data_IF_718216041065
#
_entry.id   IF_718216041065
#
_cell.length_a   1.000
_cell.length_b   1.000
_cell.length_c   1.000
_cell.angle_alpha   90.00
_cell.angle_beta   90.00
_cell.angle_gamma   90.00
#
_symmetry.space_group_name_H-M   'P 1'
#
loop_
_entity.id
_entity.type
_entity.pdbx_description
1 polymer ?
#
# COMPACT_ATOMS: atom_id res chain seq x y z
N UNK A 1 -22.95 9.56 -20.42
CA UNK A 1 -24.33 9.37 -20.98
C UNK A 1 -24.87 8.69 -20.10
N UNK A 2 -24.68 8.81 -18.61
CA UNK A 2 -25.26 8.22 -17.60
C UNK A 2 -25.31 9.67 -16.55
N UNK A 3 -25.19 10.75 -16.96
CA UNK A 3 -25.54 11.75 -16.29
C UNK A 3 -27.17 11.99 -15.62
N UNK A 4 -28.02 11.31 -16.23
CA UNK A 4 -29.28 11.86 -16.30
C UNK A 4 -29.98 10.05 -15.17
N UNK A 5 -29.13 9.49 -14.85
CA UNK A 5 -30.14 8.95 -13.93
C UNK A 5 -28.63 8.79 -12.30
N UNK A 6 -28.09 9.44 -12.20
CA UNK A 6 -27.43 9.24 -10.78
C UNK A 6 -27.22 11.18 -10.04
N UNK A 7 -27.50 11.57 -9.46
CA UNK A 7 -27.30 13.11 -8.37
C UNK A 7 -26.11 13.37 -8.66
N UNK A 8 -25.28 12.65 -8.43
CA UNK A 8 -23.50 13.10 -8.57
C UNK A 8 -22.92 12.04 -9.24
N UNK A 9 -22.05 12.11 -10.12
CA UNK A 9 -20.87 11.46 -10.96
C UNK A 9 -19.60 11.60 -10.24
N UNK A 10 -19.11 10.31 -9.88
CA UNK A 10 -18.01 10.27 -9.21
C UNK A 10 -16.77 9.61 -10.04
N UNK A 11 -15.49 10.14 -10.35
CA UNK A 11 -14.16 9.39 -10.84
C UNK A 11 -13.34 9.30 -9.39
N UNK A 12 -13.17 7.82 -9.09
CA UNK A 12 -11.96 7.32 -8.21
C UNK A 12 -10.93 6.92 -9.03
N UNK A 13 -9.72 7.54 -8.82
CA UNK A 13 -8.55 7.07 -9.55
C UNK A 13 -8.07 6.39 -8.74
N UNK A 14 -7.87 4.90 -8.67
CA UNK A 14 -7.67 3.26 -7.92
C UNK A 14 -6.31 2.94 -8.44
N UNK A 15 -5.55 3.33 -9.75
CA UNK A 15 -4.24 2.15 -9.90
C UNK A 15 -3.44 3.00 -10.50
N UNK A 16 -2.34 2.68 -10.50
CA UNK A 16 -1.48 3.67 -11.24
C UNK A 16 -1.14 3.47 -12.72
N UNK A 17 -0.40 4.49 -13.12
CA UNK A 17 -0.17 4.33 -15.20
C UNK A 17 0.18 2.55 -15.67
N UNK A 18 0.69 2.00 -14.39
CA UNK A 18 1.40 0.88 -15.11
C UNK A 18 0.63 -0.25 -15.10
N UNK A 19 -0.51 0.18 -14.48
CA UNK A 19 -1.63 -0.93 -14.29
C UNK A 19 -2.93 -0.93 -15.90
N UNK A 20 -3.36 0.63 -15.56
CA UNK A 20 -4.50 0.64 -16.17
C UNK A 20 -4.13 1.59 -17.55
N UNK A 21 -2.59 1.94 -17.76
CA UNK A 21 -2.26 2.95 -18.75
C UNK A 21 -2.26 4.48 -18.07
N UNK A 22 -1.96 5.63 -18.95
CA UNK A 22 -1.86 6.65 -18.19
C UNK A 22 -3.30 7.17 -18.93
N UNK A 23 -3.87 7.77 -18.48
CA UNK A 23 -5.14 8.49 -18.53
C UNK A 23 -5.60 9.61 -18.13
N UNK A 24 -4.29 10.70 -17.55
CA UNK A 24 -4.02 11.48 -17.21
C UNK A 24 -4.71 12.79 -18.05
N UNK A 25 -4.60 12.20 -19.54
CA UNK A 25 -4.74 13.32 -21.13
C UNK A 25 -6.57 13.56 -20.89
N UNK A 26 -6.70 12.25 -20.56
CA UNK A 26 -8.26 11.69 -21.15
C UNK A 26 -8.92 12.29 -20.06
N UNK A 27 -8.85 12.42 -18.47
CA UNK A 27 -9.40 12.86 -17.35
C UNK A 27 -9.30 14.29 -17.46
N UNK A 28 -8.14 15.32 -17.97
CA UNK A 28 -7.98 16.45 -17.92
C UNK A 28 -8.95 16.78 -19.31
N UNK A 29 -9.11 15.98 -20.71
CA UNK A 29 -10.13 16.70 -21.93
C UNK A 29 -11.26 16.23 -21.45
N UNK A 30 -12.21 15.81 -20.20
CA UNK A 30 -13.27 14.89 -20.25
C UNK A 30 -13.57 15.38 -18.50
N UNK A 31 -12.74 16.59 -17.93
CA UNK A 31 -12.93 16.08 -16.23
C UNK A 31 -14.60 16.68 -16.10
N UNK A 32 -15.48 17.41 -16.85
CA UNK A 32 -16.38 18.39 -16.99
C UNK A 32 -17.53 17.11 -17.15
N UNK A 33 -17.17 15.66 -16.99
CA UNK A 33 -18.69 14.91 -16.97
C UNK A 33 -18.34 14.22 -15.50
N UNK A 34 -17.63 14.43 -14.56
CA UNK A 34 -17.44 14.26 -13.28
C UNK A 34 -18.24 15.53 -12.11
N UNK A 35 -18.66 15.34 -11.39
CA UNK A 35 -19.09 16.37 -10.76
C UNK A 35 -18.02 16.47 -9.83
N UNK A 36 -17.13 15.19 -9.02
CA UNK A 36 -16.66 15.30 -8.69
C UNK A 36 -14.76 13.61 -8.69
N UNK A 37 -13.54 14.33 -8.68
CA UNK A 37 -12.72 13.60 -9.15
C UNK A 37 -11.66 13.64 -7.85
N UNK A 38 -11.79 12.11 -7.34
CA UNK A 38 -11.17 11.60 -6.47
C UNK A 38 -9.77 11.01 -6.99
N UNK A 39 -8.49 11.97 -6.75
CA UNK A 39 -7.31 11.07 -7.32
C UNK A 39 -5.95 11.54 -5.81
N UNK A 40 -5.23 10.69 -6.41
CA UNK A 40 -3.82 10.82 -5.71
C UNK A 40 -2.65 11.53 -6.62
N UNK A 41 -3.23 11.93 -7.64
CA UNK A 41 -2.03 12.04 -8.28
C UNK A 41 -2.44 13.80 -8.79
N UNK A 42 -0.99 14.51 -7.83
CA UNK A 42 -1.21 15.72 -7.78
C UNK A 42 -1.18 16.70 -9.05
N UNK A 43 -0.63 16.11 -10.33
CA UNK A 43 -0.77 16.76 -11.26
C UNK A 43 -2.23 16.88 -12.10
N UNK A 44 -3.21 16.26 -11.54
CA UNK A 44 -4.80 16.36 -11.48
C UNK A 44 -5.36 17.21 -10.83
N UNK A 45 -4.95 17.69 -9.91
CA UNK A 45 -5.06 18.40 -8.71
C UNK A 45 -5.24 20.42 -8.66
N UNK A 46 -5.06 20.64 -10.15
CA UNK A 46 -5.39 22.19 -10.63
C UNK A 46 -6.97 21.99 -11.43
N UNK A 47 -7.69 20.44 -11.77
CA UNK A 47 -8.67 20.77 -12.42
C UNK A 47 -9.60 21.12 -11.50
N UNK A 48 -10.90 21.93 -11.53
CA UNK A 48 -11.70 22.57 -10.41
C UNK A 48 -12.10 21.83 -10.00
N UNK A 49 -12.78 20.71 -9.72
CA UNK A 49 -13.78 19.58 -9.42
C UNK A 49 -12.75 18.72 -8.89
N UNK A 50 -11.14 18.11 -9.07
CA UNK A 50 -10.48 17.16 -8.42
C UNK A 50 -9.96 17.17 -6.74
N UNK A 51 -10.22 16.82 -6.14
CA UNK A 51 -9.46 16.17 -4.48
C UNK A 51 -9.13 15.28 -4.50
N UNK A 52 -7.59 15.99 -3.74
CA UNK A 52 -7.11 15.07 -3.34
C UNK A 52 -7.46 13.92 -2.46
N UNK A 53 -7.28 12.17 -2.70
CA UNK A 53 -7.76 11.14 -2.15
C UNK A 53 -6.49 10.19 -2.04
N UNK A 54 -6.05 9.60 -1.19
CA UNK A 54 -5.19 8.60 -1.01
C UNK A 54 -5.45 7.12 -1.32
N UNK A 55 -5.21 6.53 -2.06
CA UNK A 55 -6.07 5.37 -2.21
C UNK A 55 -6.34 4.33 -1.15
N UNK A 56 -5.12 4.21 -0.23
CA UNK A 56 -5.31 3.66 1.07
C UNK A 56 -5.93 2.35 0.92
N UNK A 57 -6.09 1.42 1.52
CA UNK A 57 -6.92 0.79 1.96
C UNK A 57 -6.63 -0.69 2.66
N UNK A 58 -7.75 -1.17 3.88
CA UNK A 58 -7.01 -2.34 4.69
C UNK A 58 -7.78 -3.97 4.13
N UNK A 59 -6.60 -4.91 4.07
CA UNK A 59 -7.29 -5.80 3.29
C UNK A 59 -7.53 -7.22 4.69
N UNK A 60 -6.32 -7.07 5.68
CA UNK A 60 -6.43 -7.61 6.73
C UNK A 60 -7.88 -7.50 7.99
N UNK A 61 -8.22 -8.86 8.64
CA UNK A 61 -9.56 -8.16 9.26
C UNK A 61 -9.04 -7.65 10.33
N UNK A 62 -8.92 -6.41 10.59
CA UNK A 62 -7.83 -5.45 11.74
C UNK A 62 -8.79 -5.54 12.76
N UNK A 63 -10.37 -5.67 13.14
CA UNK A 63 -11.10 -5.62 14.44
C UNK A 63 -11.18 -6.81 15.05
N UNK A 64 -9.95 -7.73 14.28
CA UNK A 64 -10.40 -9.34 15.35
C UNK A 64 -8.69 -9.64 14.94
N UNK A 65 -7.99 -8.94 14.51
CA UNK A 65 -6.45 -9.17 14.57
C UNK A 65 -5.51 -9.05 15.81
N UNK A 66 -5.07 -9.92 16.09
CA UNK A 66 -4.14 -9.78 17.44
C UNK A 66 -2.75 -10.48 17.15
N UNK A 67 -2.27 -10.04 16.47
CA UNK A 67 -0.30 -10.39 16.22
C UNK A 67 0.18 -10.50 17.46
N UNK A 68 1.07 -11.96 17.47
CA UNK A 68 1.79 -12.61 18.22
C UNK A 68 3.27 -12.64 17.25
N UNK A 69 3.82 -11.43 17.36
CA UNK A 69 5.24 -11.04 16.86
C UNK A 69 6.43 -12.10 16.99
N UNK A 70 6.20 -13.38 16.15
CA UNK A 70 7.34 -14.07 16.70
C UNK A 70 8.07 -15.04 15.61
N UNK A 71 8.05 -14.54 14.37
CA UNK A 71 8.63 -14.41 12.71
C UNK A 71 9.15 -13.20 12.87
N UNK A 72 10.34 -13.13 11.70
CA UNK A 72 11.17 -12.01 11.16
C UNK A 72 10.45 -11.61 10.40
N UNK A 73 10.41 -12.11 9.23
CA UNK A 73 9.86 -11.47 7.72
C UNK A 73 9.24 -12.28 7.04
N UNK A 74 8.21 -11.68 6.53
CA UNK A 74 7.35 -12.13 5.80
C UNK A 74 7.20 -11.48 4.01
N UNK A 75 6.89 -12.26 2.75
CA UNK A 75 6.81 -11.71 1.84
C UNK A 75 5.78 -12.65 0.93
N UNK A 76 5.13 -11.68 0.11
CA UNK A 76 3.58 -12.11 -0.70
C UNK A 76 3.94 -11.29 -1.90
N UNK A 77 3.74 -12.40 -3.36
CA UNK A 77 3.85 -12.02 -4.70
C UNK A 77 2.64 -13.21 -5.25
N UNK A 78 2.34 -12.49 -6.57
CA UNK A 78 1.80 -13.28 -7.84
C UNK A 78 2.51 -13.57 -8.79
N UNK A 79 1.89 -14.23 -9.64
CA UNK A 79 2.32 -14.29 -10.87
C UNK A 79 2.13 -12.98 -12.58
N UNK A 80 1.71 -12.16 -11.25
CA UNK A 80 1.69 -10.60 -12.50
C UNK A 80 3.23 -10.47 -13.04
N UNK A 81 3.53 -9.72 -14.13
CA UNK A 81 4.76 -9.34 -13.99
C UNK A 81 4.71 -8.18 -15.57
N UNK A 82 3.62 -7.05 -15.25
CA UNK A 82 3.04 -6.25 -16.02
C UNK A 82 3.99 -4.85 -16.02
N UNK A 83 4.19 -4.56 -14.37
CA UNK A 83 4.48 -3.72 -13.93
C UNK A 83 5.91 -3.61 -13.48
N UNK A 84 6.28 -2.32 -12.80
CA UNK A 84 7.86 -2.80 -12.28
C UNK A 84 7.97 -2.89 -10.93
N UNK A 85 6.62 -3.13 -10.18
CA UNK A 85 6.90 -3.91 -9.19
C UNK A 85 6.51 -5.25 -8.98
N UNK A 86 5.80 -5.51 -9.66
CA UNK A 86 5.82 -6.91 -10.10
C UNK A 86 7.10 -7.87 -10.48
N UNK A 87 7.83 -7.20 -11.81
CA UNK A 87 9.16 -7.54 -11.98
C UNK A 87 10.00 -7.45 -10.87
N UNK A 88 9.83 -6.44 -10.30
CA UNK A 88 10.97 -6.58 -8.98
C UNK A 88 10.13 -8.09 -7.39
N UNK A 89 9.41 -7.64 -7.78
CA UNK A 89 8.65 -9.12 -6.55
C UNK A 89 8.98 -10.63 -7.07
N UNK A 90 8.99 -10.80 -8.23
CA UNK A 90 9.35 -11.78 -9.17
C UNK A 90 10.79 -12.51 -8.81
N UNK A 91 12.13 -10.86 -8.79
CA UNK A 91 13.19 -10.78 -8.53
C UNK A 91 13.58 -11.21 -6.88
N UNK A 92 12.40 -11.00 -5.97
CA UNK A 92 12.87 -10.85 -4.45
C UNK A 92 12.23 -12.69 -4.20
N UNK A 93 11.18 -12.87 -5.36
CA UNK A 93 11.13 -14.19 -4.38
C UNK A 93 12.30 -15.40 -4.73
N UNK A 94 12.08 -15.27 -6.19
CA UNK A 94 13.37 -16.46 -6.79
C UNK A 94 14.99 -15.73 -6.17
N UNK A 95 14.93 -14.82 -5.41
CA UNK A 95 16.32 -14.11 -4.67
C UNK A 95 16.24 -15.08 -3.28
N UNK A 96 14.81 -15.44 -2.94
CA UNK A 96 14.28 -15.88 -1.56
C UNK A 96 14.21 -17.78 -1.56
N UNK A 97 14.74 -18.26 -2.95
CA UNK A 97 14.51 -19.15 -2.71
C UNK A 97 15.21 -20.17 -2.65
N UNK A 98 14.85 -21.25 -1.67
CA UNK A 98 16.36 -21.71 -0.81
C UNK A 98 16.34 -21.20 0.16
N UNK A 99 15.75 -19.78 0.97
CA UNK A 99 16.12 -19.24 2.27
C UNK A 99 14.84 -19.34 3.01
N UNK A 100 15.18 -20.83 3.47
CA UNK A 100 13.68 -21.13 4.53
C UNK A 100 14.61 -20.51 6.04
N UNK A 101 15.72 -19.96 6.10
CA UNK A 101 16.43 -19.13 7.50
C UNK A 101 17.76 -18.36 6.73
N UNK A 102 17.33 -17.15 6.59
CA UNK A 102 18.28 -15.95 6.69
C UNK A 102 19.01 -15.59 8.23
N UNK A 103 19.61 -15.56 8.19
CA UNK A 103 20.53 -15.58 9.55
C UNK A 103 19.95 -16.11 10.83
N UNK A 104 19.09 -17.09 10.88
CA UNK A 104 18.04 -17.87 11.91
C UNK A 104 17.11 -17.40 11.80
N UNK A 105 16.63 -16.46 10.77
CA UNK A 105 15.36 -15.79 10.34
C UNK A 105 14.61 -16.48 9.38
N UNK A 106 13.03 -17.09 9.59
CA UNK A 106 11.92 -17.76 8.23
C UNK A 106 11.61 -16.44 7.83
N UNK A 107 11.91 -16.25 6.72
CA UNK A 107 11.22 -15.36 5.62
C UNK A 107 10.04 -16.67 4.68
N UNK A 108 8.91 -16.32 5.33
CA UNK A 108 7.70 -16.70 4.55
C UNK A 108 6.99 -16.19 3.55
N UNK A 109 7.91 -16.98 2.41
CA UNK A 109 7.41 -16.49 1.52
C UNK A 109 6.18 -17.13 0.69
N UNK A 110 5.07 -16.30 0.17
CA UNK A 110 3.97 -16.95 -0.28
C UNK A 110 3.45 -16.28 -2.01
N UNK A 111 3.88 -17.26 -2.59
CA UNK A 111 3.07 -16.67 -4.20
C UNK A 111 1.41 -17.48 -4.05
N UNK A 112 0.34 -15.94 -4.07
CA UNK A 112 -0.51 -16.00 -3.88
C UNK A 112 -1.51 -16.39 -5.76
N UNK A 113 -2.75 -17.04 -5.52
CA UNK A 113 -3.16 -17.04 -6.71
C UNK A 113 -4.01 -15.45 -6.84
N UNK A 114 -4.43 -15.48 -7.82
CA UNK A 114 -5.50 -13.76 -8.07
C UNK A 114 -6.18 -13.69 -7.12
N UNK A 115 -6.72 -14.53 -6.64
CA UNK A 115 -7.48 -13.96 -5.18
C UNK A 115 -7.63 -14.87 -3.70
N UNK A 116 -6.30 -14.04 -2.57
CA UNK A 116 -6.30 -14.65 -1.83
C UNK A 116 -7.54 -14.23 -0.82
N UNK A 117 -8.47 -15.06 0.00
CA UNK A 117 -9.26 -14.38 0.65
C UNK A 117 -8.71 -13.80 1.83
N UNK A 118 -7.85 -14.35 2.90
CA UNK A 118 -7.41 -13.79 3.73
C UNK A 118 -5.52 -13.82 3.97
N UNK A 119 -5.41 -12.52 4.11
CA UNK A 119 -3.82 -12.22 4.35
C UNK A 119 -3.14 -12.35 5.82
N UNK A 120 -4.42 -12.63 7.08
CA UNK A 120 -3.67 -12.32 8.05
C UNK A 120 -2.51 -13.30 8.59
N UNK A 121 -2.25 -14.54 7.82
CA UNK A 121 -1.23 -15.49 8.19
C UNK A 121 -0.07 -14.91 7.79
N UNK A 122 0.27 -13.90 6.66
CA UNK A 122 1.33 -13.25 6.60
C UNK A 122 1.73 -12.09 7.59
N UNK A 123 1.03 -11.51 8.39
CA UNK A 123 1.18 -10.63 9.06
C UNK A 123 1.53 -10.86 10.72
N UNK A 124 0.30 -11.75 11.13
CA UNK A 124 0.02 -12.52 12.03
C UNK A 124 1.46 -12.53 13.35
N UNK A 125 2.73 -13.25 12.31
CA UNK A 125 3.46 -13.25 13.52
C UNK A 125 4.51 -12.97 13.08
N UNK A 126 4.81 -12.01 11.85
CA UNK A 126 5.77 -11.27 11.00
C UNK A 126 6.32 -10.09 11.77
N UNK A 127 7.70 -9.97 12.39
CA UNK A 127 8.06 -8.43 12.91
C UNK A 127 8.26 -7.29 11.29
N UNK A 128 8.66 -8.25 10.44
CA UNK A 128 8.75 -7.33 9.17
C UNK A 128 8.10 -8.30 8.20
N UNK A 129 7.81 -6.80 7.18
CA UNK A 129 7.04 -7.70 5.59
C UNK A 129 8.09 -6.93 4.68
N UNK A 130 7.90 -7.60 3.20
CA UNK A 130 8.69 -6.83 2.07
C UNK A 130 7.97 -6.24 1.34
N UNK A 131 7.35 -5.20 1.60
CA UNK A 131 6.33 -4.52 0.57
C UNK A 131 7.08 -3.65 -0.70
N UNK A 132 6.14 -4.09 -2.15
CA UNK A 132 6.60 -3.46 -3.16
C UNK A 132 5.38 -2.98 -3.55
N UNK A 133 5.27 -1.66 -4.18
CA UNK A 133 3.84 -0.99 -4.38
C UNK A 133 3.83 -1.19 -6.17
N UNK A 134 3.26 -1.56 -6.74
CA UNK A 134 2.71 -1.71 -8.71
C UNK A 134 3.94 -0.96 -9.11
N UNK A 135 4.68 0.28 -8.61
CA UNK A 135 4.95 1.26 -8.92
C UNK A 135 5.71 2.42 -8.31
N UNK A 136 6.69 2.94 -8.22
CA UNK A 136 6.96 3.77 -7.65
C UNK A 136 6.47 5.58 -7.76
N UNK A 137 5.64 5.61 -7.03
CA UNK A 137 5.20 7.04 -7.21
C UNK A 137 4.46 8.02 -5.99
N UNK A 138 4.52 9.28 -5.97
CA UNK A 138 4.21 10.07 -5.17
C UNK A 138 2.71 9.56 -4.27
N UNK A 139 2.37 9.94 -3.60
CA UNK A 139 1.04 9.59 -3.04
C UNK A 139 0.84 8.01 -3.37
N UNK A 140 1.29 7.20 -3.90
CA UNK A 140 0.57 6.14 -4.23
C UNK A 140 0.78 4.84 -3.28
N UNK A 141 -0.11 4.92 -2.31
CA UNK A 141 -0.03 4.59 -1.12
C UNK A 141 -1.34 3.15 -1.41
N UNK A 142 -0.74 1.65 -0.87
CA UNK A 142 -2.15 1.05 -1.37
C UNK A 142 -2.30 -0.06 0.30
N UNK A 143 -2.96 -1.04 0.02
CA UNK A 143 -3.24 -2.22 1.12
C UNK A 143 -2.11 -2.58 1.37
N UNK A 144 -1.39 -2.98 0.45
CA UNK A 144 0.51 -3.33 0.66
C UNK A 144 0.62 -2.95 1.71
N UNK A 145 1.02 -1.48 1.94
CA UNK A 145 1.65 -0.91 3.24
C UNK A 145 0.70 -0.49 4.22
N UNK A 146 -1.21 -0.57 3.85
CA UNK A 146 -1.16 -0.10 5.29
C UNK A 146 -1.59 -1.55 5.96
N UNK A 147 -1.79 -2.77 5.53
CA UNK A 147 -1.65 -4.13 5.75
C UNK A 147 -0.50 -4.17 7.01
N UNK A 148 0.89 -3.99 6.86
CA UNK A 148 1.89 -3.86 7.67
C UNK A 148 1.07 -3.04 8.66
N UNK A 149 0.88 -1.48 8.63
CA UNK A 149 0.75 -0.87 10.02
C UNK A 149 -0.44 -1.50 10.83
N UNK A 150 -1.02 -2.23 9.87
CA UNK A 150 -2.77 -1.95 10.45
C UNK A 150 -2.22 -3.60 11.34
N UNK A 151 -1.30 -4.31 11.08
CA UNK A 151 -0.85 -5.47 11.75
C UNK A 151 0.34 -4.96 12.61
N UNK A 152 0.99 -3.80 12.89
CA UNK A 152 1.90 -3.72 13.90
C UNK A 152 3.06 -4.15 13.17
N UNK A 153 3.45 -4.47 11.64
CA UNK A 153 4.76 -4.77 11.27
C UNK A 153 5.35 -3.90 10.82
N UNK A 154 6.78 -3.68 10.88
CA UNK A 154 7.81 -3.38 10.23
C UNK A 154 7.78 -3.11 8.50
N UNK A 155 7.31 -2.48 7.87
CA UNK A 155 7.61 -2.37 6.45
C UNK A 155 8.94 -2.25 5.72
N UNK A 156 10.02 -3.11 4.90
CA UNK A 156 10.28 -3.34 4.03
C UNK A 156 10.44 -2.64 2.66
N UNK A 157 9.76 -1.44 2.93
CA UNK A 157 9.35 -0.66 1.66
C UNK A 157 10.04 0.20 0.27
N UNK A 158 9.29 -0.39 -1.01
CA UNK A 158 9.17 0.16 -2.12
C UNK A 158 8.18 0.49 -2.40
N UNK A 159 8.01 2.00 -2.48
CA UNK A 159 6.87 2.76 -3.51
C UNK A 159 6.98 4.18 -3.00
N UNK A 160 5.88 4.72 -2.54
CA UNK A 160 6.05 6.28 -2.86
C UNK A 160 7.13 6.78 -2.39
N UNK A 161 8.08 7.69 -3.01
CA UNK A 161 8.61 8.40 -2.69
C UNK A 161 9.04 9.44 -1.40
N UNK A 162 7.46 10.27 -0.93
CA UNK A 162 7.01 11.20 -0.48
C UNK A 162 6.21 10.15 0.81
N UNK A 163 6.25 8.67 1.04
CA UNK A 163 6.05 8.30 1.91
C UNK A 163 6.56 9.09 3.28
N UNK A 164 6.78 9.81 3.96
CA UNK A 164 7.57 10.40 4.76
C UNK A 164 6.48 11.67 5.40
N UNK A 165 5.79 11.95 4.20
CA UNK A 165 4.58 12.93 4.56
C UNK A 165 3.23 12.10 4.96
N UNK A 166 2.96 10.83 5.36
CA UNK A 166 1.80 10.30 5.54
C UNK A 166 2.80 9.29 7.22
N UNK A 167 3.45 8.58 6.81
CA UNK A 167 4.13 7.86 8.25
C UNK A 167 5.14 8.29 8.52
N UNK A 168 5.08 8.01 9.88
CA UNK A 168 7.13 8.00 10.98
C UNK A 168 7.65 6.89 9.62
N UNK A 169 8.37 7.41 8.82
CA UNK A 169 10.00 6.96 8.29
C UNK A 169 10.91 6.16 9.15
N UNK A 170 11.18 6.49 10.49
CA UNK A 170 11.80 5.64 11.32
C UNK A 170 11.16 4.26 12.05
N UNK A 171 10.16 4.11 11.98
CA UNK A 171 9.27 3.00 11.72
C UNK A 171 9.09 1.89 10.70
N UNK A 172 10.27 2.39 9.73
CA UNK A 172 9.63 1.48 8.56
C UNK A 172 11.68 1.16 8.08
N UNK A 173 11.86 0.62 7.16
CA UNK A 173 13.20 0.16 6.05
C UNK A 173 12.87 0.49 4.72
N UNK A 174 13.55 1.40 4.23
CA UNK A 174 13.13 2.14 2.82
C UNK A 174 14.40 1.91 2.25
N UNK A 175 13.72 0.87 0.60
CA UNK A 175 15.09 0.39 0.01
C UNK A 175 14.50 1.01 -1.32
N UNK A 176 15.75 1.12 -2.26
CA UNK A 176 15.74 1.01 -3.77
C UNK A 176 15.79 0.06 -4.80
N UNK A 177 16.60 -0.89 -4.19
CA UNK A 177 16.74 -1.92 -5.54
C UNK A 177 16.91 -3.19 -4.85
N UNK A 178 16.83 -4.39 -5.49
CA UNK A 178 17.58 -5.63 -5.08
C UNK A 178 18.57 -5.86 -4.48
N UNK A 179 19.79 -5.30 -3.81
CA UNK A 179 20.75 -5.17 -3.53
C UNK A 179 21.36 -4.63 -2.30
N UNK A 180 20.52 -3.43 -1.93
CA UNK A 180 19.71 -2.88 -0.90
C UNK A 180 19.09 -3.74 -0.11
N UNK A 181 18.24 -4.47 -1.11
CA UNK A 181 17.65 -5.28 -0.22
C UNK A 181 18.30 -6.61 0.42
N UNK A 182 19.03 -7.20 -0.46
CA UNK A 182 19.85 -7.86 0.15
C UNK A 182 20.50 -7.73 1.46
N UNK A 183 21.43 -6.35 1.32
CA UNK A 183 21.82 -6.48 1.93
C UNK A 183 20.99 -5.50 3.19
N UNK A 184 19.84 -5.21 3.28
CA UNK A 184 19.02 -5.32 4.65
C UNK A 184 18.46 -6.84 5.39
N UNK A 185 18.47 -7.50 4.48
CA UNK A 185 17.69 -8.76 5.10
C UNK A 185 18.99 -9.24 5.48
N UNK A 186 20.32 -8.93 5.19
CA UNK A 186 21.33 -10.17 5.83
C UNK A 186 21.44 -9.26 6.94
N UNK A 187 21.57 -8.35 7.27
CA UNK A 187 21.60 -7.34 8.72
C UNK A 187 20.54 -7.34 9.49
N UNK A 188 19.52 -7.56 8.92
CA UNK A 188 18.06 -7.69 9.93
C UNK A 188 17.80 -8.63 11.19
N UNK A 189 17.52 -7.49 12.06
CA UNK A 189 17.67 -8.09 13.47
C UNK A 189 16.44 -7.40 14.49
N UNK A 190 16.00 -8.48 15.29
CA UNK A 190 15.18 -8.24 15.89
C UNK A 190 14.94 -7.23 17.08
N UNK A 191 16.08 -6.84 17.71
CA UNK A 191 16.35 -5.52 18.29
C UNK A 191 16.02 -4.33 17.87
N UNK A 192 15.47 -4.22 16.16
CA UNK A 192 15.22 -2.70 15.54
C UNK A 192 13.69 -2.83 15.55
N UNK A 193 13.16 -4.26 15.88
CA UNK A 193 11.68 -3.99 16.21
C UNK A 193 11.66 -3.79 17.08
N UNK A 194 12.03 -3.91 18.39
CA UNK A 194 11.64 -4.47 19.94
C UNK A 194 12.35 -2.91 19.99
N UNK A 195 13.36 -2.17 19.70
CA UNK A 195 13.22 -0.59 19.56
C UNK A 195 12.72 0.13 19.21
N UNK A 196 11.77 0.15 18.50
CA UNK A 196 10.81 0.74 17.84
C UNK A 196 9.35 0.43 18.45
N UNK A 197 8.79 0.00 19.17
CA UNK A 197 7.49 -0.16 19.85
C UNK A 197 6.93 1.43 19.58
N UNK A 198 7.03 2.59 20.13
CA UNK A 198 6.25 3.02 20.21
C UNK A 198 6.01 3.99 18.89
N UNK A 199 7.01 3.70 17.61
CA UNK A 199 7.23 4.13 16.33
C UNK A 199 5.72 3.26 15.75
N UNK A 200 5.85 1.97 15.82
CA UNK A 200 4.56 1.14 15.10
C UNK A 200 3.80 1.55 15.88
N UNK A 201 3.59 1.61 16.87
CA UNK A 201 2.27 2.42 17.51
C UNK A 201 1.41 3.53 16.47
N UNK A 202 2.60 4.48 16.85
CA UNK A 202 2.47 5.76 15.90
C UNK A 202 1.66 5.66 14.49
N UNK A 203 2.68 4.91 13.80
CA UNK A 203 2.09 4.48 12.41
C UNK A 203 0.94 3.52 12.80
N UNK A 204 0.37 2.68 13.59
CA UNK A 204 -0.75 1.79 13.48
C UNK A 204 -1.88 2.75 13.62
N UNK A 205 -1.94 4.13 14.47
CA UNK A 205 -2.86 4.75 15.14
C UNK A 205 -3.24 5.70 13.64
N UNK A 206 -1.93 6.63 12.72
CA UNK A 206 -1.85 6.84 11.37
C UNK A 206 -2.81 6.35 10.43
N UNK A 207 -2.17 4.79 10.20
CA UNK A 207 -3.18 4.23 9.21
C UNK A 207 -4.22 4.18 9.25
N UNK A 208 -5.15 4.10 10.61
CA UNK A 208 -6.65 3.83 10.66
C UNK A 208 -7.65 4.67 10.19
N UNK A 209 -6.98 5.76 9.55
CA UNK A 209 -7.60 6.56 8.45
C UNK A 209 -8.37 6.39 7.45
N UNK A 210 -6.85 5.14 6.95
CA UNK A 210 -6.91 4.42 5.26
C UNK A 210 -7.70 3.26 5.72
N UNK A 211 -8.16 2.38 6.86
CA UNK A 211 -8.27 1.40 6.77
C UNK A 211 -9.92 0.89 5.73
N UNK A 212 -11.04 1.61 6.04
CA UNK A 212 -12.06 1.35 4.95
C UNK A 212 -12.32 2.55 4.22
N UNK A 213 -11.56 2.01 2.91
CA UNK A 213 -11.71 2.72 1.65
C UNK A 213 -13.49 3.10 0.96
N UNK A 214 -14.38 2.56 1.62
CA UNK A 214 -15.37 2.68 1.46
C UNK A 214 -16.40 3.57 1.90
N UNK A 215 -15.75 3.67 3.32
CA UNK A 215 -16.55 4.80 4.43
C UNK A 215 -15.83 6.18 4.14
N UNK A 216 -14.37 6.09 3.41
CA UNK A 216 -14.08 6.88 2.86
C UNK A 216 -14.52 8.24 1.83
N UNK A 217 -14.64 6.78 0.68
CA UNK A 217 -15.04 7.68 -0.42
C UNK A 217 -16.74 7.85 0.03
N UNK A 218 -17.45 7.48 0.90
CA UNK A 218 -18.97 7.91 0.84
C UNK A 218 -19.05 8.72 1.39
N UNK A 219 -18.02 9.44 2.72
CA UNK A 219 -17.66 10.14 3.60
C UNK A 219 -17.45 11.35 2.55
N UNK A 220 -16.65 12.01 1.71
CA UNK A 220 -16.27 12.60 0.39
C UNK A 220 -17.06 12.92 -0.27
N UNK A 221 -17.79 11.91 -0.49
CA UNK A 221 -19.38 12.19 -1.48
C UNK A 221 -20.34 13.60 -0.31
N UNK A 222 -20.60 12.49 0.16
CA UNK A 222 -21.80 13.32 1.54
C UNK A 222 -21.02 14.80 1.68
N UNK A 223 -19.94 15.12 2.00
CA UNK A 223 -18.95 16.35 2.15
C UNK A 223 -19.51 17.00 0.70
N UNK A 224 -19.47 16.17 0.25
CA UNK A 224 -18.99 17.53 -1.31
C UNK A 224 -20.74 17.57 -1.80
N UNK A 225 -21.44 16.84 -1.81
CA UNK A 225 -23.20 17.52 -1.78
C UNK A 225 -23.77 18.30 -0.51
N UNK A 226 -23.49 18.10 0.50
CA UNK A 226 -23.79 19.14 1.99
C UNK A 226 -23.27 20.43 1.58
N UNK A 227 -21.87 20.97 0.52
CA UNK A 227 -21.57 22.13 0.50
C UNK A 227 -22.09 22.57 -0.77
N UNK A 228 -22.94 22.63 -1.89
CA UNK A 228 -23.34 22.49 -2.99
C UNK A 228 -24.74 22.93 -2.70
#
# INVERSE_FOLDING_TARGET
VWKDECDVNVLVLCEPPSILGDFTDQVRKYYQFWDLILTWRDELLDLPNAQKFIFGCCWIEWDTFNPDKQRVCSFNTSDKGYAPGHELRQQIYAGLEGADDLNGFSVVKHRSPPRTPNKNYLFETAKYHIVVENEQRDNWITEKLIDCFASKTIPIYWGASNIGEYFNTDGMIIFNNIEELKDILDNLDEKFYDDRVEIIEENYERSKQYWDFHARVRKTIEGYIDND
#
